data_IF_931333250397
#
_entry.id   IF_931333250397
#
_cell.length_a   1.000
_cell.length_b   1.000
_cell.length_c   1.000
_cell.angle_alpha   90.00
_cell.angle_beta   90.00
_cell.angle_gamma   90.00
#
_symmetry.space_group_name_H-M   'P 1'
#
loop_
_entity.id
_entity.type
_entity.pdbx_description
1 polymer ?
#
# COMPACT_ATOMS: atom_id res chain seq x y z
N UNK A 1 19.88 10.07 -3.11
CA UNK A 1 18.86 9.60 -3.01
C UNK A 1 18.15 10.94 -2.55
N UNK A 2 16.64 10.75 -3.05
CA UNK A 2 15.60 11.65 -2.53
C UNK A 2 14.46 10.62 -1.35
N UNK A 3 14.47 11.42 -0.80
CA UNK A 3 13.14 10.69 -0.16
C UNK A 3 11.63 9.55 -0.45
N UNK A 4 11.43 9.78 -2.08
CA UNK A 4 10.43 9.47 -2.41
C UNK A 4 11.31 7.42 -3.00
N UNK A 5 13.14 7.89 -3.58
CA UNK A 5 13.38 7.20 -4.00
C UNK A 5 13.77 5.56 -2.94
N UNK A 6 13.63 6.27 -1.58
CA UNK A 6 14.06 5.75 -0.43
C UNK A 6 12.51 4.74 -0.15
N UNK A 7 11.56 5.54 0.00
CA UNK A 7 10.40 4.87 -0.08
C UNK A 7 10.22 3.90 -0.87
N UNK A 8 10.44 3.86 -2.10
CA UNK A 8 10.34 2.89 -3.12
C UNK A 8 10.78 2.20 -3.05
N UNK A 9 12.19 1.86 -3.15
CA UNK A 9 12.92 0.68 -2.44
C UNK A 9 12.29 0.41 -1.61
N UNK A 10 12.15 0.97 -0.53
CA UNK A 10 11.59 0.03 1.29
C UNK A 10 10.12 -0.68 0.52
N UNK A 11 9.37 -0.30 -0.12
CA UNK A 11 8.21 -0.62 -0.93
C UNK A 11 8.70 -2.16 -1.91
N UNK A 12 8.98 -1.92 -2.54
CA UNK A 12 9.63 -2.99 -3.38
C UNK A 12 10.19 -4.45 -2.55
N UNK A 13 11.16 -3.79 -1.57
CA UNK A 13 11.28 -4.85 -1.05
C UNK A 13 10.64 -5.79 -0.13
N UNK A 14 9.41 -4.99 0.56
CA UNK A 14 8.32 -5.43 1.18
C UNK A 14 7.58 -6.00 0.13
N UNK A 15 7.26 -5.95 -0.56
CA UNK A 15 5.92 -6.15 -1.66
C UNK A 15 6.72 -7.38 -2.13
N UNK A 16 7.77 -7.56 -2.73
CA UNK A 16 8.61 -9.17 -2.93
C UNK A 16 8.43 -10.04 -2.09
N UNK A 17 8.88 -9.41 -0.76
CA UNK A 17 8.75 -10.47 0.52
C UNK A 17 7.40 -11.11 0.53
N UNK A 18 6.30 -10.15 0.29
CA UNK A 18 4.76 -10.23 0.66
C UNK A 18 3.71 -9.88 -0.20
N UNK A 19 4.23 -10.96 -1.25
CA UNK A 19 3.13 -11.23 -2.41
C UNK A 19 1.74 -11.18 -2.58
N UNK A 20 1.09 -11.83 -1.53
CA UNK A 20 -0.60 -12.51 -1.11
C UNK A 20 -1.13 -10.78 -0.44
N UNK A 21 -0.19 -10.07 0.05
CA UNK A 21 -0.86 -8.74 0.17
C UNK A 21 -1.52 -8.30 -0.83
N UNK A 22 -0.67 -8.14 -2.57
CA UNK A 22 -1.07 -7.55 -3.29
C UNK A 22 -2.43 -7.85 -4.05
N UNK A 23 -2.14 -9.33 -3.71
CA UNK A 23 -3.46 -10.51 -4.35
C UNK A 23 -4.90 -10.12 -3.46
N UNK A 24 -4.41 -9.60 -2.67
CA UNK A 24 -5.28 -9.30 -1.31
C UNK A 24 -6.32 -7.61 -1.62
N UNK A 25 -4.96 -7.15 -2.05
CA UNK A 25 -5.32 -5.56 -2.81
C UNK A 25 -6.07 -5.41 -3.92
N UNK A 26 -6.09 -5.94 -4.56
CA UNK A 26 -6.61 -6.21 -5.80
C UNK A 26 -7.63 -6.79 -5.60
N UNK A 27 -8.22 -7.81 -4.82
CA UNK A 27 -9.31 -8.55 -4.49
C UNK A 27 -10.09 -7.64 -4.12
N UNK A 28 -9.96 -7.27 -2.91
CA UNK A 28 -10.90 -5.70 -2.58
C UNK A 28 -11.24 -4.75 -3.08
N UNK A 29 -10.05 -4.35 -4.48
CA UNK A 29 -10.06 -2.99 -5.17
C UNK A 29 -11.48 -3.29 -6.05
N UNK A 30 -11.06 -4.69 -6.65
CA UNK A 30 -12.00 -5.15 -7.81
C UNK A 30 -13.53 -4.75 -6.78
N UNK A 31 -13.69 -5.64 -5.45
CA UNK A 31 -15.14 -5.34 -4.78
C UNK A 31 -15.47 -4.07 -4.84
N UNK A 32 -14.58 -2.88 -4.72
CA UNK A 32 -15.32 -1.28 -4.30
C UNK A 32 -15.34 -1.08 -5.58
N UNK A 33 -14.47 -1.13 -6.66
CA UNK A 33 -14.84 -1.09 -7.99
C UNK A 33 -16.50 -1.08 -8.42
N UNK A 34 -17.01 -2.16 -8.01
CA UNK A 34 -18.53 -2.66 -8.36
C UNK A 34 -19.42 -1.86 -7.46
N UNK A 35 -19.13 -1.17 -6.38
CA UNK A 35 -19.68 -0.83 -5.73
C UNK A 35 -19.44 1.05 -5.18
N UNK A 36 -18.46 1.57 -5.56
CA UNK A 36 -18.18 3.05 -5.49
C UNK A 36 -17.53 3.57 -6.66
N UNK A 37 -17.73 4.91 -6.91
CA UNK A 37 -17.07 5.19 -8.67
C UNK A 37 -15.91 5.84 -8.09
N UNK A 38 -15.73 6.10 -6.34
CA UNK A 38 -13.92 6.31 -6.15
C UNK A 38 -13.40 5.80 -5.08
N UNK A 39 -12.40 5.68 -4.53
CA UNK A 39 -12.20 5.00 -2.88
C UNK A 39 -10.71 5.38 -2.45
N UNK A 40 -10.41 5.07 -1.65
CA UNK A 40 -9.23 5.22 -0.80
C UNK A 40 -8.81 3.86 -0.31
N UNK A 41 -7.37 4.19 -0.97
CA UNK A 41 -5.98 2.78 -1.19
C UNK A 41 -6.42 2.41 0.60
N UNK A 42 -6.02 3.50 1.17
CA UNK A 42 -5.88 3.39 2.79
C UNK A 42 -6.64 2.61 3.24
N UNK A 43 -8.20 3.17 2.77
CA UNK A 43 -9.35 2.23 3.29
C UNK A 43 -9.70 0.56 3.24
N UNK A 44 -9.15 0.25 1.95
CA UNK A 44 -8.60 -1.02 1.31
C UNK A 44 -7.88 -2.11 2.22
N UNK A 45 -6.75 -0.99 2.82
CA UNK A 45 -5.80 -1.54 3.39
C UNK A 45 -6.23 -2.09 4.75
N UNK A 46 -7.04 -1.16 5.88
CA UNK A 46 -7.76 -1.51 6.86
C UNK A 46 -8.39 -2.55 6.72
N UNK A 47 -9.16 -2.69 5.49
CA UNK A 47 -10.10 -4.22 5.36
C UNK A 47 -9.31 -5.16 5.35
N UNK A 48 -8.22 -5.00 4.82
CA UNK A 48 -6.90 -6.00 4.63
C UNK A 48 -6.44 -6.88 5.80
N UNK A 49 -6.51 -5.24 6.81
CA UNK A 49 -5.97 -5.40 8.51
C UNK A 49 -6.94 -6.38 9.00
N UNK A 50 -8.08 -5.81 9.09
CA UNK A 50 -9.19 -6.56 9.99
C UNK A 50 -9.35 -7.67 9.44
N UNK A 51 -9.43 -8.07 8.13
CA UNK A 51 -9.49 -9.34 7.43
C UNK A 51 -8.76 -10.58 7.87
N UNK A 52 -7.52 -10.16 8.12
CA UNK A 52 -6.43 -10.66 8.33
C UNK A 52 -6.59 -11.00 10.25
N UNK A 53 -6.94 -9.93 10.94
CA UNK A 53 -6.54 -9.80 11.96
C UNK A 53 -7.92 -11.40 12.35
N UNK A 54 -8.83 -11.33 11.88
CA UNK A 54 -10.14 -12.14 12.52
C UNK A 54 -9.44 -13.59 11.73
N UNK A 55 -8.66 -13.82 10.63
CA UNK A 55 -8.12 -15.00 10.29
C UNK A 55 -7.25 -15.71 11.25
N UNK A 56 -6.51 -15.03 11.54
CA UNK A 56 -5.42 -15.57 12.09
C UNK A 56 -5.01 -14.84 13.16
N UNK A 57 -4.66 -15.65 14.38
CA UNK A 57 -4.23 -15.16 15.59
C UNK A 57 -3.07 -14.68 15.43
N UNK A 58 -2.00 -14.39 14.81
CA UNK A 58 -1.20 -13.73 14.64
C UNK A 58 -1.13 -12.26 14.26
N UNK A 59 -0.87 -11.58 14.86
CA UNK A 59 -1.05 -9.74 14.32
C UNK A 59 0.43 -9.44 13.64
N UNK A 60 1.49 -10.25 13.83
CA UNK A 60 2.50 -9.78 13.75
C UNK A 60 2.96 -9.76 11.85
N UNK A 61 2.62 -10.44 11.75
CA UNK A 61 2.94 -10.81 10.12
C UNK A 61 2.70 -9.45 9.31
N UNK A 62 1.74 -8.79 9.90
CA UNK A 62 0.81 -8.01 8.56
C UNK A 62 0.72 -6.08 9.26
N UNK A 63 2.57 -6.35 9.84
CA UNK A 63 2.60 -4.30 10.03
C UNK A 63 3.21 -3.61 8.54
N UNK A 64 1.84 -3.62 7.94
CA UNK A 64 1.94 -2.60 6.49
C UNK A 64 2.18 -1.48 6.63
N UNK A 65 3.12 -0.74 6.80
CA UNK A 65 3.90 0.90 7.04
C UNK A 65 2.81 1.58 5.56
N UNK A 66 2.43 2.42 6.33
CA UNK A 66 1.36 3.80 5.36
C UNK A 66 1.75 4.35 4.29
N UNK A 67 3.00 4.02 4.73
CA UNK A 67 4.49 4.89 3.14
C UNK A 67 3.76 4.07 2.13
N UNK A 68 3.23 2.62 2.31
CA UNK A 68 3.39 1.69 1.16
C UNK A 68 1.85 1.71 0.30
N UNK A 69 1.14 2.10 0.98
CA UNK A 69 -0.45 2.67 0.47
C UNK A 69 -0.50 3.23 -0.65
N UNK A 70 0.09 4.49 -1.24
CA UNK A 70 0.34 5.35 -2.14
C UNK A 70 0.92 4.32 -3.27
N UNK A 71 1.87 3.44 -3.01
CA UNK A 71 2.35 2.90 -4.26
C UNK A 71 1.56 1.23 -5.00
N UNK A 72 0.88 0.84 -3.86
CA UNK A 72 -0.03 0.01 -4.17
C UNK A 72 -1.02 0.88 -4.89
N UNK A 73 -1.54 1.91 -4.68
CA UNK A 73 -2.54 2.46 -5.67
C UNK A 73 -2.48 2.72 -7.15
N UNK A 74 -1.05 3.33 -7.04
CA UNK A 74 0.11 3.54 -8.50
C UNK A 74 -0.08 2.28 -9.09
N UNK A 75 0.49 0.86 -8.60
CA UNK A 75 0.82 -0.34 -9.18
C UNK A 75 -0.40 -0.52 -10.16
N UNK A 76 -1.49 -0.38 -8.75
CA UNK A 76 -3.14 -0.69 -9.57
C UNK A 76 -3.47 -0.47 -10.87
N UNK A 77 -3.17 1.28 -10.36
CA UNK A 77 -3.55 1.81 -11.82
C UNK A 77 -2.76 1.57 -13.28
N UNK A 78 -1.33 1.20 -13.08
CA UNK A 78 -0.63 0.92 -14.11
C UNK A 78 -0.94 -0.77 -14.10
N UNK A 79 -1.46 -1.33 -13.44
CA UNK A 79 -1.75 -2.85 -14.29
C UNK A 79 -3.08 -2.40 -14.23
N UNK A 80 -4.05 -2.02 -14.32
CA UNK A 80 -5.50 -1.79 -14.51
C UNK A 80 -6.26 -0.67 -15.01
N UNK A 81 -4.87 0.24 -16.37
CA UNK A 81 -5.49 1.70 -16.85
C UNK A 81 -6.72 1.43 -16.76
N UNK A 82 -7.78 0.83 -17.13
CA UNK A 82 -9.05 1.27 -17.09
C UNK A 82 -9.72 1.66 -16.05
N UNK A 83 -9.28 1.22 -15.14
CA UNK A 83 -9.56 1.81 -13.72
C UNK A 83 -8.95 3.25 -13.31
N UNK A 84 -8.07 3.77 -13.79
CA UNK A 84 -7.98 5.37 -14.00
C UNK A 84 -8.68 5.88 -13.30
N UNK A 85 -8.10 6.58 -11.58
CA UNK A 85 -9.02 7.74 -11.28
C UNK A 85 -10.06 7.02 -10.39
N UNK A 86 -9.70 5.87 -9.70
CA UNK A 86 -10.42 5.03 -9.00
C UNK A 86 -10.03 5.68 -7.71
N UNK A 87 -8.71 5.68 -7.89
CA UNK A 87 -8.09 6.09 -6.47
C UNK A 87 -7.81 7.36 -6.73
N UNK A 88 -7.95 8.21 -5.04
CA UNK A 88 -7.63 9.65 -5.27
C UNK A 88 -6.35 9.73 -4.86
N UNK A 89 -5.08 9.83 -5.76
CA UNK A 89 -3.69 9.67 -5.54
C UNK A 89 -3.62 11.18 -5.65
N UNK A 90 -2.71 11.81 -3.93
CA UNK A 90 -2.39 12.39 -4.26
C UNK A 90 -0.65 12.95 -4.87
N UNK A 91 -0.07 14.40 -5.34
CA UNK A 91 1.55 14.66 -5.23
C UNK A 91 2.13 14.05 -4.21
N UNK A 92 3.00 13.56 -4.69
CA UNK A 92 3.83 13.11 -3.66
C UNK A 92 5.12 14.14 -3.45
N UNK A 93 5.37 14.63 -2.44
CA UNK A 93 5.98 15.80 -2.24
C UNK A 93 7.44 15.57 -1.50
N UNK A 94 7.16 14.08 -1.38
CA UNK A 94 8.85 13.26 -0.71
C UNK A 94 9.94 13.27 -2.01
N UNK A 95 9.61 13.81 -3.29
CA UNK A 95 10.34 13.78 -4.29
C UNK A 95 11.17 15.10 -3.91
N UNK A 96 11.13 16.56 -2.80
CA UNK A 96 11.36 17.32 -2.75
C UNK A 96 12.33 17.21 -1.65
N UNK A 97 12.56 16.27 -1.00
CA UNK A 97 13.17 15.74 0.60
C UNK A 97 14.65 15.12 0.31
N UNK A 98 15.24 15.41 1.19
CA UNK A 98 16.12 14.45 1.26
C UNK A 98 15.82 13.02 2.02
N UNK A 99 16.21 11.93 1.64
CA UNK A 99 16.57 10.57 2.37
C UNK A 99 16.62 10.89 3.58
N UNK A 100 15.99 10.02 4.79
CA UNK A 100 16.08 10.18 6.09
C UNK A 100 16.71 8.84 6.52
N UNK A 101 17.40 8.17 5.41
CA UNK A 101 18.17 6.62 5.85
C UNK A 101 17.52 6.31 7.11
N UNK A 102 16.34 6.03 7.30
CA UNK A 102 16.40 5.05 8.25
C UNK A 102 15.79 3.58 7.56
N UNK A 103 16.07 2.82 8.47
CA UNK A 103 16.24 1.32 7.99
C UNK A 103 14.79 1.21 7.58
N UNK A 104 14.40 -0.41 7.14
CA UNK A 104 13.00 -0.86 7.21
C UNK A 104 11.97 -0.49 8.96
N UNK A 105 11.53 0.52 9.10
CA UNK A 105 10.98 0.12 10.53
C UNK A 105 10.35 -0.78 10.83
N UNK A 106 10.53 -1.48 11.99
CA UNK A 106 10.10 -3.09 12.43
C UNK A 106 8.86 -2.65 12.73
N UNK A 107 8.23 -4.51 13.47
CA UNK A 107 7.19 -4.10 14.15
C UNK A 107 7.00 -3.59 14.93
N UNK A 108 7.81 -2.76 15.53
CA UNK A 108 7.66 -1.64 16.71
C UNK A 108 7.69 -0.47 16.43
N UNK A 109 7.66 -0.07 15.08
CA UNK A 109 8.02 1.26 14.62
C UNK A 109 7.10 2.25 13.82
N UNK A 110 5.80 1.33 13.45
CA UNK A 110 4.50 1.65 12.93
C UNK A 110 3.15 1.61 14.03
#
# INVERSE_FOLDING_TARGET
MNRLEEMQKQFEAFHKNNPHIWEEFVKHTFQMIAKEPKYSAKAIFEVIRWSKIITSDNTTDFKISNNHVPFYARAFIETYPEHEGFFQIKKQTSVYKVANNWGEPTPEDL
#
